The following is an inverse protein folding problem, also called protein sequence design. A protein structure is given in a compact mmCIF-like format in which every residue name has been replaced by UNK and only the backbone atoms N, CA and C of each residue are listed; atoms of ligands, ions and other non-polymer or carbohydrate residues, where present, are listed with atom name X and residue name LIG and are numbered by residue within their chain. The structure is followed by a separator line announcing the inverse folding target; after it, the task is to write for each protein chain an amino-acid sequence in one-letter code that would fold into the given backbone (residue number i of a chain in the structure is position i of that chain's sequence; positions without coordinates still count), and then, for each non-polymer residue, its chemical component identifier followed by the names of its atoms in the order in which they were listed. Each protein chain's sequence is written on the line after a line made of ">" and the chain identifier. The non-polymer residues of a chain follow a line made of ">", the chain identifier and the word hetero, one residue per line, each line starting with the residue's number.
data_IF_162458794254
#
_entry.id   IF_162458794254
#
_cell.length_a   1.000
_cell.length_b   1.000
_cell.length_c   1.000
_cell.angle_alpha   90.00
_cell.angle_beta   90.00
_cell.angle_gamma   90.00
#
_symmetry.space_group_name_H-M   'P 1'
#
loop_
_entity.id
_entity.type
_entity.pdbx_description
1 polymer ?
#
# COMPACT_ATOMS: atom_id res chain seq x y z
N UNK A 1 -0.51 12.95 22.93
CA UNK A 1 -0.27 13.15 22.30
C UNK A 1 -0.92 14.01 21.13
N UNK A 2 -2.15 14.46 21.09
CA UNK A 2 -2.88 15.65 20.62
C UNK A 2 -2.75 16.90 21.60
N UNK A 3 -3.12 16.80 22.68
CA UNK A 3 -2.82 17.60 23.50
C UNK A 3 -1.08 18.17 23.26
N UNK A 4 -0.46 17.55 23.35
CA UNK A 4 1.14 18.21 22.90
C UNK A 4 1.23 18.97 21.95
N UNK A 5 0.54 18.05 20.44
CA UNK A 5 0.81 18.87 19.08
C UNK A 5 -0.44 20.42 18.58
N UNK A 6 -1.13 20.26 19.70
CA UNK A 6 -1.87 21.79 19.65
C UNK A 6 -1.00 22.48 20.27
N UNK A 7 -0.51 22.29 21.65
CA UNK A 7 0.32 23.71 22.30
C UNK A 7 1.18 23.92 21.46
N UNK A 8 2.32 22.69 20.67
CA UNK A 8 3.50 22.95 19.34
C UNK A 8 3.01 24.09 18.60
N UNK A 9 1.62 23.53 18.53
CA UNK A 9 1.44 24.28 17.20
C UNK A 9 1.21 25.86 17.07
N UNK A 10 0.37 26.02 18.39
CA UNK A 10 0.10 27.42 19.25
C UNK A 10 1.27 28.92 19.71
N UNK A 11 2.17 27.71 19.48
CA UNK A 11 3.59 27.98 19.90
C UNK A 11 4.63 28.68 18.96
N UNK A 12 4.28 27.51 17.57
CA UNK A 12 5.18 27.52 16.67
C UNK A 12 5.57 29.03 15.35
N UNK A 13 4.56 29.55 15.62
CA UNK A 13 4.44 30.70 14.66
C UNK A 13 5.63 31.91 15.71
N UNK A 14 5.63 31.93 17.23
CA UNK A 14 6.78 31.92 17.88
C UNK A 14 8.08 31.89 18.00
N UNK A 15 8.23 30.83 17.51
CA UNK A 15 9.79 30.11 17.28
C UNK A 15 10.47 31.42 16.55
N UNK A 16 11.55 32.00 16.46
CA UNK A 16 12.39 32.48 15.71
C UNK A 16 13.46 31.46 14.91
N UNK A 17 12.85 30.06 15.25
CA UNK A 17 13.82 29.36 14.40
C UNK A 17 13.19 28.67 13.34
N UNK A 18 13.02 28.89 11.69
CA UNK A 18 12.05 28.77 10.78
C UNK A 18 12.28 26.91 10.22
N UNK A 19 13.42 26.57 11.04
CA UNK A 19 13.48 24.71 11.18
C UNK A 19 12.77 24.31 11.57
N UNK A 20 12.92 24.60 13.55
CA UNK A 20 11.67 24.05 14.37
C UNK A 20 9.88 24.57 13.73
N UNK A 21 9.80 25.34 12.58
CA UNK A 21 8.52 26.04 12.43
C UNK A 21 8.12 24.80 11.21
N UNK A 22 9.35 24.50 10.30
CA UNK A 22 8.98 23.76 9.11
C UNK A 22 9.08 22.44 10.07
N UNK A 23 8.98 21.74 10.89
CA UNK A 23 8.88 20.47 11.29
C UNK A 23 7.94 20.72 12.36
N UNK A 24 7.03 21.83 12.82
CA UNK A 24 6.04 21.35 13.50
C UNK A 24 5.14 21.31 12.61
N UNK A 25 5.17 22.21 11.06
CA UNK A 25 4.17 22.05 9.97
C UNK A 25 3.92 20.82 9.47
N UNK A 26 5.00 19.91 9.16
CA UNK A 26 5.11 18.47 8.74
C UNK A 26 4.55 17.40 9.68
N UNK A 27 4.78 17.75 11.40
CA UNK A 27 3.97 16.91 11.97
C UNK A 27 2.19 16.97 12.28
N UNK A 28 2.01 18.20 11.67
CA UNK A 28 0.63 19.14 11.20
C UNK A 28 0.01 18.40 9.91
N UNK A 29 0.84 18.09 8.91
CA UNK A 29 0.88 17.18 7.60
C UNK A 29 0.77 15.91 8.19
N UNK A 30 1.73 15.78 8.86
CA UNK A 30 1.55 13.99 8.66
C UNK A 30 0.34 13.27 9.67
N UNK A 31 -0.12 14.55 10.72
CA UNK A 31 -1.44 14.04 11.78
C UNK A 31 -2.90 14.55 10.49
N UNK A 32 -2.59 15.36 9.67
CA UNK A 32 -3.57 15.47 8.62
C UNK A 32 -3.85 14.42 7.75
N UNK A 33 -3.01 13.63 7.60
CA UNK A 33 -2.77 12.59 6.36
C UNK A 33 -3.19 11.50 7.28
N UNK A 34 -3.10 11.30 8.32
CA UNK A 34 -3.86 9.86 9.01
C UNK A 34 -5.65 10.20 9.44
N UNK A 35 -5.47 11.16 8.98
CA UNK A 35 -7.27 11.79 9.69
C UNK A 35 -7.52 11.72 7.77
N UNK A 36 -7.23 10.98 6.88
CA UNK A 36 -7.26 11.46 5.50
C UNK A 36 -7.92 12.68 4.80
N UNK A 37 -7.00 13.74 5.49
CA UNK A 37 -7.57 15.01 5.33
C UNK A 37 -6.69 16.26 4.30
N UNK A 38 -6.77 15.24 3.02
CA UNK A 38 -5.70 15.96 1.80
C UNK A 38 -5.49 17.06 1.61
N UNK A 39 -6.53 18.26 1.90
CA UNK A 39 -6.61 19.69 1.92
C UNK A 39 -5.55 20.13 3.13
N UNK A 40 -5.68 20.06 4.30
CA UNK A 40 -4.80 20.03 5.34
C UNK A 40 -3.56 19.54 5.13
N UNK A 41 -2.97 18.27 5.15
CA UNK A 41 -1.76 17.75 3.93
C UNK A 41 -0.82 18.89 3.35
N UNK A 42 -1.87 18.84 2.55
CA UNK A 42 -1.43 20.21 0.72
C UNK A 42 -0.75 21.56 1.66
N UNK A 43 -1.93 21.97 2.67
CA UNK A 43 -1.48 23.48 2.76
C UNK A 43 -0.34 23.07 3.96
N UNK A 44 -0.29 22.31 5.05
CA UNK A 44 0.55 22.23 5.74
C UNK A 44 2.34 21.43 4.95
N UNK A 45 2.22 20.88 4.00
CA UNK A 45 3.50 20.61 2.97
C UNK A 45 3.90 21.56 2.16
N UNK A 46 3.05 22.95 1.59
CA UNK A 46 3.36 23.71 1.61
C UNK A 46 4.30 24.63 2.04
N UNK A 47 3.71 25.08 3.86
CA UNK A 47 4.53 25.73 4.57
C UNK A 47 5.72 24.98 4.87
N UNK A 48 5.63 23.48 4.99
CA UNK A 48 7.23 22.87 4.89
C UNK A 48 8.29 23.51 4.04
N UNK A 49 7.81 23.72 2.85
CA UNK A 49 8.41 24.16 1.25
C UNK A 49 8.99 25.20 1.36
N UNK A 50 8.13 26.20 1.67
CA UNK A 50 8.31 27.75 2.45
C UNK A 50 9.01 28.03 3.10
N UNK A 51 9.33 27.53 3.99
CA UNK A 51 10.10 27.56 5.06
C UNK A 51 11.25 26.89 4.97
N UNK A 52 11.97 26.02 4.20
CA UNK A 52 12.68 24.80 3.87
C UNK A 52 13.76 25.77 2.60
N UNK A 53 13.23 26.26 1.85
CA UNK A 53 13.74 26.93 0.79
C UNK A 53 14.45 27.67 0.99
N UNK A 54 13.93 28.63 2.22
CA UNK A 54 14.88 29.80 2.59
C UNK A 54 16.20 29.00 3.45
N UNK A 55 16.24 27.89 4.15
CA UNK A 55 17.11 27.81 5.02
C UNK A 55 18.28 26.33 4.48
N UNK A 56 18.02 26.18 3.09
CA UNK A 56 18.04 24.79 2.55
C UNK A 56 18.19 23.39 3.43
N UNK A 57 17.31 22.72 4.14
CA UNK A 57 16.81 21.96 5.09
C UNK A 57 15.92 20.98 3.71
N UNK A 58 17.22 20.05 2.91
CA UNK A 58 16.49 19.11 1.60
C UNK A 58 15.73 18.07 2.14
N UNK A 59 16.37 17.41 3.32
CA UNK A 59 15.53 16.17 3.93
C UNK A 59 13.79 16.63 4.41
N UNK A 60 13.38 17.33 4.59
CA UNK A 60 12.24 17.95 5.23
C UNK A 60 11.42 18.04 3.90
N UNK A 61 11.98 18.67 3.21
CA UNK A 61 11.38 19.90 1.94
C UNK A 61 10.59 18.45 0.87
N UNK A 62 11.80 17.26 0.72
CA UNK A 62 11.84 15.84 0.05
C UNK A 62 10.45 14.93 1.01
N UNK A 63 10.67 15.28 2.24
CA UNK A 63 9.38 14.53 3.09
C UNK A 63 7.72 15.07 2.80
N UNK A 64 8.18 16.56 3.07
CA UNK A 64 6.85 17.24 2.06
C UNK A 64 6.47 17.07 0.59
N UNK A 65 7.17 16.79 0.03
CA UNK A 65 6.72 16.59 -1.47
C UNK A 65 6.68 15.43 -1.11
N UNK A 66 7.42 14.41 -1.00
CA UNK A 66 6.35 13.09 -0.91
C UNK A 66 5.20 12.94 -0.09
N UNK A 67 4.95 13.57 0.76
CA UNK A 67 3.40 13.59 1.54
C UNK A 67 2.63 14.05 0.70
N UNK A 68 2.47 15.43 -0.01
CA UNK A 68 2.08 16.08 -0.95
C UNK A 68 1.81 15.35 -2.29
N UNK A 69 2.59 14.72 -2.78
CA UNK A 69 1.99 13.93 -3.68
C UNK A 69 1.22 12.91 -3.62
N UNK A 70 1.28 12.13 -2.34
CA UNK A 70 0.74 10.76 -1.93
C UNK A 70 -0.89 11.66 -1.69
N UNK A 71 -0.89 13.10 -0.93
CA UNK A 71 -2.60 13.70 -0.90
C UNK A 71 -2.99 13.77 -2.48
N UNK A 72 -2.26 13.85 -3.32
CA UNK A 72 -2.37 14.06 -4.72
C UNK A 72 -2.78 13.25 -5.62
N UNK A 73 -2.49 11.78 -5.42
CA UNK A 73 -2.57 10.56 -5.59
C UNK A 73 -4.01 9.99 -4.58
N UNK A 74 -4.12 10.42 -3.54
CA UNK A 74 -5.18 9.53 -3.00
C UNK A 74 -6.77 10.95 -3.68
N UNK A 75 -6.35 11.86 -3.85
CA UNK A 75 -7.56 12.92 -4.59
C UNK A 75 -8.02 12.41 -6.21
N UNK A 76 -6.88 11.58 -6.90
CA UNK A 76 -6.81 11.01 -8.36
C UNK A 76 -5.96 12.35 -9.07
N UNK A 77 -5.41 13.04 -8.56
CA UNK A 77 -4.57 13.78 -9.48
C UNK A 77 -2.91 13.49 -9.68
N UNK A 78 -2.83 12.62 -10.46
CA UNK A 78 -1.96 11.57 -10.84
C UNK A 78 -0.80 12.97 -11.74
N UNK A 79 -1.27 13.60 -12.39
CA UNK A 79 -0.19 14.50 -12.96
C UNK A 79 0.27 15.52 -11.97
N UNK A 80 -0.56 15.95 -11.02
CA UNK A 80 0.14 16.76 -9.44
C UNK A 80 1.07 15.85 -8.87
N UNK A 81 1.02 14.65 -8.27
CA UNK A 81 1.57 13.27 -8.20
C UNK A 81 2.66 13.72 -8.50
N UNK A 82 2.87 13.25 -9.80
CA UNK A 82 4.19 13.21 -10.48
C UNK A 82 5.10 14.07 -10.51
N UNK A 83 4.71 15.24 -10.70
CA UNK A 83 5.44 16.47 -10.32
C UNK A 83 5.89 16.65 -9.07
N UNK A 84 5.21 16.59 -7.80
CA UNK A 84 5.91 16.48 -6.56
C UNK A 84 6.58 15.33 -6.32
N UNK A 85 6.24 13.91 -6.79
CA UNK A 85 7.47 12.87 -6.71
C UNK A 85 8.93 12.83 -7.32
N UNK A 86 8.86 13.91 -8.75
CA UNK A 86 9.95 14.09 -9.49
C UNK A 86 10.91 14.90 -8.74
N UNK A 87 10.28 16.00 -8.30
CA UNK A 87 11.22 16.86 -7.66
C UNK A 87 11.36 16.23 -5.78
N UNK A 88 10.51 15.51 -5.40
CA UNK A 88 11.28 14.69 -4.65
C UNK A 88 12.44 14.04 -4.80
N UNK A 89 12.62 13.43 -5.87
CA UNK A 89 13.71 12.65 -6.58
C UNK A 89 14.96 13.16 -6.76
N UNK A 90 14.86 14.17 -7.76
CA UNK A 90 15.56 15.10 -7.97
C UNK A 90 16.87 15.38 -7.13
N UNK A 91 15.59 16.07 -5.86
CA UNK A 91 16.24 16.80 -4.54
C UNK A 91 16.66 15.55 -3.84
N UNK A 92 16.25 14.38 -3.47
CA UNK A 92 16.97 13.38 -2.91
C UNK A 92 18.42 12.93 -3.35
N UNK A 93 18.39 12.82 -5.02
CA UNK A 93 19.87 12.60 -5.80
C UNK A 93 20.60 13.74 -5.58
N UNK A 94 20.04 14.65 -5.52
CA UNK A 94 21.42 16.09 -5.38
C UNK A 94 21.85 16.06 -3.75
N UNK A 95 20.82 15.71 -2.77
CA UNK A 95 21.09 15.76 -1.32
C UNK A 95 22.23 14.46 -0.93
N UNK A 96 21.89 12.65 -1.90
CA UNK A 96 22.49 11.95 -1.70
C UNK A 96 21.72 11.20 -0.53
N UNK A 97 20.26 11.13 -0.25
CA UNK A 97 19.54 10.99 0.84
C UNK A 97 18.62 9.59 -0.02
N UNK A 98 19.38 8.23 0.14
CA UNK A 98 19.03 6.87 -0.69
C UNK A 98 17.85 6.35 0.00
N UNK A 99 17.34 6.77 0.98
CA UNK A 99 16.11 6.20 1.22
C UNK A 99 15.06 6.89 1.10
N UNK A 100 15.05 8.61 0.65
CA UNK A 100 14.00 8.90 -0.30
C UNK A 100 14.64 9.14 -1.71
N UNK A 101 15.09 8.73 -2.37
CA UNK A 101 15.31 8.26 -3.36
C UNK A 101 14.66 7.42 -3.55
N UNK A 102 14.75 6.10 -3.25
CA UNK A 102 14.16 4.93 -3.41
C UNK A 102 12.33 4.95 -3.04
N UNK A 103 12.26 5.75 -2.28
CA UNK A 103 10.58 6.22 -1.95
C UNK A 103 9.89 7.12 -2.93
N UNK A 104 10.49 7.66 -3.45
CA UNK A 104 10.74 8.95 -4.78
C UNK A 104 10.39 7.57 -5.78
N UNK A 105 11.23 6.98 -5.99
CA UNK A 105 11.07 6.25 -7.11
C UNK A 105 10.13 5.46 -7.12
N UNK A 106 9.75 4.67 -5.87
CA UNK A 106 8.36 3.56 -5.88
C UNK A 106 7.25 4.54 -6.31
N UNK A 107 6.89 5.75 -5.70
CA UNK A 107 6.09 6.37 -6.23
C UNK A 107 6.12 6.92 -7.20
N UNK A 108 6.50 6.95 -8.12
CA UNK A 108 6.74 7.47 -9.53
C UNK A 108 5.76 6.32 -10.02
N UNK A 109 6.79 5.07 -9.68
CA UNK A 109 6.25 3.76 -10.21
C UNK A 109 4.63 3.51 -9.81
N UNK A 110 3.69 3.81 -8.65
CA UNK A 110 2.72 3.63 -7.95
C UNK A 110 1.80 5.08 -9.22
N UNK A 111 2.11 6.06 -9.41
CA UNK A 111 1.72 6.49 -10.38
C UNK A 111 1.56 6.43 -11.93
N UNK A 112 2.62 6.08 -12.28
CA UNK A 112 2.49 5.43 -13.80
C UNK A 112 1.68 4.11 -13.71
N UNK A 113 1.59 3.19 -12.70
CA UNK A 113 0.67 2.35 -11.97
C UNK A 113 -0.81 2.35 -12.53
N UNK A 114 -0.91 3.82 -11.82
CA UNK A 114 -2.32 4.37 -11.93
C UNK A 114 -3.07 5.03 -12.96
N UNK A 115 -2.00 5.21 -13.87
CA UNK A 115 -2.54 5.93 -15.11
C UNK A 115 -2.07 4.86 -16.28
N UNK A 116 -1.92 3.63 -16.00
CA UNK A 116 -2.22 2.22 -16.93
C UNK A 116 -1.03 1.99 -17.66
N UNK A 117 0.29 3.30 -17.21
CA UNK A 117 1.60 2.71 -18.12
C UNK A 117 2.62 2.07 -17.16
N UNK A 118 2.20 0.29 -17.27
CA UNK A 118 2.68 -0.23 -16.44
C UNK A 118 4.49 -0.54 -17.38
N UNK A 119 4.59 -0.37 -17.81
CA UNK A 119 6.03 -0.39 -18.27
C UNK A 119 6.91 0.33 -17.45
N UNK A 120 6.48 1.75 -17.93
CA UNK A 120 6.63 2.36 -17.03
C UNK A 120 7.02 2.54 -15.34
N UNK A 121 6.14 1.75 -14.77
CA UNK A 121 5.65 1.96 -13.79
C UNK A 121 6.86 0.53 -13.11
N UNK A 122 7.08 -0.85 -14.01
CA UNK A 122 8.01 -1.94 -13.86
C UNK A 122 9.44 -0.94 -13.53
N UNK A 123 9.52 -0.27 -14.62
CA UNK A 123 11.11 0.31 -14.12
C UNK A 123 11.14 1.03 -12.75
N UNK A 124 10.17 1.64 -13.10
CA UNK A 124 10.61 2.49 -11.29
C UNK A 124 10.54 1.78 -10.05
N UNK A 125 9.46 0.75 -10.35
CA UNK A 125 9.78 -0.38 -8.80
C UNK A 125 10.95 -1.11 -9.06
N UNK A 126 11.70 -1.59 -10.11
CA UNK A 126 13.13 -2.02 -10.01
C UNK A 126 13.86 -1.40 -9.52
N UNK A 127 13.61 0.02 -10.13
CA UNK A 127 14.91 0.89 -9.84
C UNK A 127 14.92 1.20 -8.16
N UNK A 128 13.79 1.42 -7.92
CA UNK A 128 13.17 1.80 -6.06
C UNK A 128 13.73 0.07 -5.39
N UNK A 129 13.45 -1.23 -6.00
CA UNK A 129 13.97 -2.41 -5.46
C UNK A 129 15.59 -2.42 -5.15
N UNK A 130 16.16 -2.24 -6.51
CA UNK A 130 17.50 -2.00 -6.14
C UNK A 130 18.11 -1.27 -4.64
N UNK A 131 17.28 -0.50 -5.15
CA UNK A 131 17.83 0.84 -4.21
C UNK A 131 17.91 0.72 -2.57
N UNK A 132 16.15 -0.08 -2.27
CA UNK A 132 15.83 -0.20 -0.86
C UNK A 132 16.84 -1.61 -0.41
N UNK A 133 17.09 -2.73 -2.09
CA UNK A 133 18.36 -4.22 -1.20
C UNK A 133 19.53 -3.19 -1.05
N UNK A 134 20.19 -1.99 -1.63
CA UNK A 134 21.32 -1.66 -0.86
C UNK A 134 22.16 -1.33 -0.22
N UNK A 135 20.43 -0.18 0.52
CA UNK A 135 20.28 0.27 2.35
C UNK A 135 19.79 -0.69 3.24
N UNK A 136 19.26 -1.78 2.96
CA UNK A 136 18.91 -2.85 3.42
C UNK A 136 17.41 -2.48 3.72
N UNK A 137 16.30 -1.83 3.48
CA UNK A 137 15.06 -1.52 3.79
C UNK A 137 14.49 -2.81 3.55
N UNK A 138 14.58 -3.22 4.36
CA UNK A 138 13.12 -4.62 4.10
C UNK A 138 11.67 -4.13 3.97
N UNK A 139 11.28 -3.42 4.72
CA UNK A 139 9.89 -2.82 4.54
C UNK A 139 9.79 -1.95 3.07
N UNK A 140 10.67 -1.19 2.56
CA UNK A 140 10.46 -1.15 1.47
C UNK A 140 10.52 -1.62 0.04
N UNK A 141 11.52 -2.71 0.37
CA UNK A 141 11.90 -4.16 -0.50
C UNK A 141 10.58 -4.43 -0.70
N UNK A 142 9.98 -5.09 0.58
CA UNK A 142 8.37 -5.70 0.21
C UNK A 142 7.06 -5.30 -0.31
N UNK A 143 6.81 -3.66 -0.01
CA UNK A 143 6.38 -2.79 -0.87
C UNK A 143 6.47 -3.11 -2.36
N UNK A 144 7.56 -3.00 -2.61
CA UNK A 144 7.93 -2.66 -4.21
C UNK A 144 8.15 -4.40 -4.45
N UNK A 145 8.49 -5.42 -4.07
CA UNK A 145 8.05 -6.42 -4.72
C UNK A 145 6.87 -6.85 -5.05
N UNK A 146 5.82 -6.21 -4.01
CA UNK A 146 4.14 -7.01 -4.12
C UNK A 146 3.59 -5.72 -5.16
N UNK A 147 4.32 -4.86 -5.77
CA UNK A 147 3.92 -4.28 -6.57
C UNK A 147 3.67 -4.93 -8.20
N UNK A 148 5.64 -4.97 -8.23
CA UNK A 148 5.87 -6.04 -9.30
C UNK A 148 5.13 -7.06 -9.53
N UNK A 149 5.04 -8.07 -8.19
CA UNK A 149 4.35 -9.29 -8.33
C UNK A 149 2.31 -9.42 -8.97
N UNK A 150 2.14 -8.35 -8.67
CA UNK A 150 0.63 -7.72 -8.94
C UNK A 150 0.51 -6.95 -10.68
N UNK A 151 1.94 -6.30 -11.09
CA UNK A 151 1.63 -5.76 -12.67
C UNK A 151 1.80 -7.07 -13.22
N UNK A 152 2.61 -7.70 -13.02
CA UNK A 152 3.05 -9.22 -13.81
C UNK A 152 1.96 -9.68 -13.84
N UNK A 153 1.01 -10.24 -13.15
CA UNK A 153 0.10 -11.07 -12.76
C UNK A 153 -1.02 -10.45 -13.74
N UNK A 154 -1.24 -9.19 -13.51
CA UNK A 154 -2.08 -8.18 -14.58
C UNK A 154 -1.48 -8.60 -15.76
N UNK A 155 -0.49 -8.60 -16.42
CA UNK A 155 0.07 -9.07 -17.58
C UNK A 155 0.11 -10.29 -17.78
N UNK A 156 -0.46 -10.98 -16.99
CA UNK A 156 -0.18 -12.52 -17.82
C UNK A 156 0.80 -13.21 -17.07
N UNK A 157 1.73 -12.87 -16.77
CA UNK A 157 3.31 -12.96 -16.66
C UNK A 157 3.07 -13.73 -14.87
N UNK A 158 2.27 -14.68 -14.92
CA UNK A 158 1.92 -15.48 -13.05
C UNK A 158 3.27 -16.02 -12.89
N UNK A 159 4.47 -16.16 -14.28
CA UNK A 159 5.88 -16.62 -13.32
C UNK A 159 6.17 -15.56 -12.57
N UNK A 160 6.78 -15.15 -13.51
CA UNK A 160 7.14 -13.67 -13.30
C UNK A 160 6.42 -13.05 -11.80
N UNK A 161 5.38 -13.28 -11.63
CA UNK A 161 4.34 -12.44 -10.64
C UNK A 161 4.93 -13.23 -9.21
N UNK A 162 4.57 -14.43 -9.31
CA UNK A 162 4.97 -15.34 -7.87
C UNK A 162 6.47 -15.58 -7.86
N UNK A 163 7.75 -15.45 -8.44
CA UNK A 163 8.58 -15.21 -8.24
C UNK A 163 8.78 -14.03 -7.21
N UNK A 164 8.14 -12.98 -7.52
CA UNK A 164 7.99 -11.74 -6.73
C UNK A 164 7.41 -11.82 -5.75
N UNK A 165 6.16 -12.39 -5.53
CA UNK A 165 5.62 -12.86 -4.34
C UNK A 165 6.00 -13.82 -3.30
N UNK A 166 7.09 -14.74 -4.15
CA UNK A 166 7.83 -15.65 -3.29
C UNK A 166 8.90 -14.75 -2.42
N UNK A 167 9.13 -14.08 -3.05
CA UNK A 167 10.38 -13.45 -2.75
C UNK A 167 9.50 -12.33 -1.51
N UNK A 168 8.47 -11.68 -1.84
CA UNK A 168 8.02 -10.61 -0.66
C UNK A 168 7.27 -11.55 0.52
N UNK A 169 6.99 -12.49 0.38
CA UNK A 169 6.95 -13.70 1.38
C UNK A 169 7.98 -13.62 2.28
N UNK A 170 9.01 -14.35 1.89
CA UNK A 170 10.54 -14.15 2.80
C UNK A 170 10.61 -12.79 3.68
N UNK A 171 10.57 -11.85 2.93
CA UNK A 171 10.42 -10.08 3.68
C UNK A 171 9.06 -10.15 4.78
N UNK A 172 8.48 -10.51 4.08
CA UNK A 172 7.52 -9.94 5.09
C UNK A 172 7.14 -11.04 6.41
N UNK A 173 7.64 -12.15 6.45
CA UNK A 173 8.17 -12.92 7.88
C UNK A 173 9.33 -12.80 8.77
N UNK A 174 10.13 -12.12 7.98
CA UNK A 174 11.48 -11.27 8.52
C UNK A 174 10.93 -9.94 9.35
N UNK A 175 10.22 -9.40 8.58
CA UNK A 175 9.76 -8.13 9.67
C UNK A 175 8.43 -8.14 10.45
N UNK A 176 7.58 -9.76 10.50
CA UNK A 176 6.55 -9.57 11.00
C UNK A 176 5.54 -8.77 10.79
N UNK A 177 5.55 -8.65 9.38
CA UNK A 177 4.07 -8.25 8.46
C UNK A 177 3.31 -9.19 8.22
N UNK A 178 2.47 -9.80 9.10
CA UNK A 178 1.68 -11.14 9.09
C UNK A 178 0.00 -10.55 7.74
N UNK A 179 0.17 -9.12 8.04
CA UNK A 179 -1.19 -8.43 7.40
C UNK A 179 -1.16 -8.69 5.70
N UNK A 180 0.71 -7.97 5.26
CA UNK A 180 0.59 -8.21 4.16
C UNK A 180 1.06 -9.48 3.71
N UNK A 181 1.53 -10.53 4.60
CA UNK A 181 1.33 -11.64 3.82
C UNK A 181 0.40 -12.61 4.04
N UNK A 182 -0.78 -12.35 4.40
CA UNK A 182 -1.96 -13.14 4.48
C UNK A 182 -2.74 -12.50 3.34
N UNK A 183 -2.43 -11.12 2.48
CA UNK A 183 -2.96 -10.75 1.21
C UNK A 183 -2.34 -11.14 0.31
N UNK A 184 -0.84 -11.07 0.20
CA UNK A 184 -0.11 -11.91 -1.01
C UNK A 184 -0.75 -13.33 -1.40
N UNK A 185 -0.66 -14.40 -0.11
CA UNK A 185 -0.98 -15.27 -0.05
C UNK A 185 -2.33 -15.68 -0.70
N UNK A 186 -3.33 -14.53 -0.64
CA UNK A 186 -4.74 -14.82 -1.29
C UNK A 186 -4.16 -14.28 -2.62
N UNK A 187 -3.82 -13.93 -3.06
CA UNK A 187 -3.33 -13.31 -4.57
C UNK A 187 -3.11 -14.48 -4.70
N UNK A 188 -1.80 -15.54 -4.50
CA UNK A 188 -1.69 -16.29 -4.84
C UNK A 188 -2.71 -17.44 -5.54
N UNK A 189 -3.78 -17.62 -4.13
CA UNK A 189 -4.77 -18.38 -4.06
C UNK A 189 -5.51 -17.80 -5.67
N UNK A 190 -5.99 -16.59 -5.74
CA UNK A 190 -6.80 -16.04 -6.72
C UNK A 190 -5.73 -16.53 -8.30
N UNK A 191 -4.73 -16.50 -8.14
CA UNK A 191 -4.12 -16.93 -9.66
C UNK A 191 -3.92 -18.27 -9.38
N UNK A 192 -4.18 -19.32 -9.21
CA UNK A 192 -4.16 -20.53 -9.25
C UNK A 192 -5.25 -21.23 -9.36
N UNK A 193 -6.47 -20.65 -8.93
CA UNK A 193 -7.52 -20.61 -9.03
C UNK A 193 -8.14 -20.11 -10.44
N UNK A 194 -7.49 -18.93 -10.91
CA UNK A 194 -7.37 -18.92 -12.56
C UNK A 194 -7.13 -19.67 -13.43
N UNK A 195 -5.93 -20.76 -12.79
CA UNK A 195 -5.21 -21.35 -13.85
C UNK A 195 -6.37 -22.95 -13.82
N UNK A 196 -7.09 -22.89 -13.29
CA UNK A 196 -8.25 -24.28 -12.84
C UNK A 196 -7.24 -25.56 -11.85
N UNK A 197 -6.43 -24.48 -11.29
CA UNK A 197 -5.61 -25.49 -10.07
C UNK A 197 -6.08 -25.53 -8.83
N UNK A 198 -7.55 -26.00 -8.73
CA UNK A 198 -8.00 -25.75 -7.35
C UNK A 198 -7.71 -26.33 -6.19
N UNK A 199 -6.72 -27.36 -6.09
CA UNK A 199 -5.89 -27.67 -5.75
C UNK A 199 -5.03 -26.72 -4.32
N UNK A 200 -4.05 -26.32 -5.80
CA UNK A 200 -2.94 -25.17 -4.87
C UNK A 200 -3.85 -24.00 -4.79
N UNK A 201 -4.97 -23.45 -4.96
CA UNK A 201 -6.04 -22.17 -4.82
C UNK A 201 -6.30 -22.47 -3.33
N UNK A 202 -6.81 -23.47 -3.66
CA UNK A 202 -7.49 -24.06 -1.61
C UNK A 202 -6.42 -24.20 -0.58
N UNK A 203 -5.02 -24.50 -0.75
CA UNK A 203 -4.17 -24.01 -0.20
C UNK A 203 -3.95 -23.35 -0.29
N UNK A 204 -3.86 -22.55 -0.72
CA UNK A 204 -3.66 -20.99 -0.43
C UNK A 204 -4.47 -20.02 0.13
N UNK A 205 -5.94 -20.32 -0.52
CA UNK A 205 -6.92 -20.06 0.94
C UNK A 205 -6.86 -19.80 1.59
N UNK A 206 -6.45 -21.47 2.44
CA UNK A 206 -6.73 -21.85 4.03
C UNK A 206 -5.39 -21.46 4.26
N UNK A 207 -4.30 -21.10 3.76
CA UNK A 207 -2.97 -20.57 4.82
C UNK A 207 -3.37 -19.27 4.63
N UNK A 208 -4.16 -18.53 3.65
CA UNK A 208 -4.59 -16.85 4.10
C UNK A 208 -5.54 -16.67 5.07
N UNK A 209 -6.70 -17.88 4.87
CA UNK A 209 -7.80 -17.92 6.27
C UNK A 209 -7.02 -17.99 7.94
N UNK A 210 -5.93 -19.02 7.59
CA UNK A 210 -5.01 -19.30 8.83
C UNK A 210 -4.29 -17.65 9.60
N UNK A 211 -3.74 -17.39 8.84
CA UNK A 211 -3.28 -15.76 8.61
C UNK A 211 -3.70 -15.00 9.44
N UNK A 212 -5.17 -14.20 8.48
CA UNK A 212 -5.84 -13.37 9.04
C UNK A 212 -7.21 -13.59 10.31
N UNK A 213 -7.02 -14.78 10.21
CA UNK A 213 -8.12 -15.57 11.67
C UNK A 213 -6.95 -15.09 12.88
N UNK A 214 -5.51 -15.37 12.89
CA UNK A 214 -4.23 -15.16 14.01
C UNK A 214 -4.16 -13.32 14.07
N UNK A 215 -4.54 -12.51 12.68
CA UNK A 215 -4.35 -11.09 13.24
C UNK A 215 -5.87 -10.80 13.23
N UNK A 216 -6.69 -11.32 13.28
CA UNK A 216 -8.21 -10.90 12.91
C UNK A 216 -8.56 -9.75 12.34
N UNK A 217 -8.04 -10.06 10.82
CA UNK A 217 -8.26 -9.18 10.46
C UNK A 217 -9.79 -9.44 9.23
N UNK A 218 -10.82 -8.85 9.51
CA UNK A 218 -11.96 -9.77 8.62
C UNK A 218 -12.55 -9.36 7.55
N UNK A 219 -11.66 -8.74 7.03
CA UNK A 219 -11.74 -7.98 5.54
C UNK A 219 -11.26 -9.10 4.22
N UNK A 220 -9.97 -9.68 4.96
CA UNK A 220 -8.75 -10.87 4.33
C UNK A 220 -9.35 -11.99 4.56
N UNK A 221 -9.63 -12.32 5.52
CA UNK A 221 -11.04 -13.48 5.92
C UNK A 221 -11.74 -13.40 5.00
N UNK A 222 -13.24 -12.42 5.10
CA UNK A 222 -14.16 -12.52 4.04
C UNK A 222 -13.92 -13.12 2.73
N UNK A 223 -12.60 -12.54 2.09
CA UNK A 223 -12.17 -12.50 0.71
C UNK A 223 -11.30 -14.07 0.37
N UNK A 224 -10.79 -14.49 1.52
CA UNK A 224 -10.08 -16.15 1.71
C UNK A 224 -11.25 -16.75 1.28
N UNK A 225 -11.98 -16.79 2.54
CA UNK A 225 -13.22 -17.53 2.38
C UNK A 225 -14.19 -17.55 0.75
N UNK A 226 -14.34 -16.46 0.52
CA UNK A 226 -14.97 -16.44 -1.55
C UNK A 226 -14.36 -16.76 -2.25
N UNK A 227 -12.67 -16.61 -2.04
CA UNK A 227 -11.76 -17.29 -2.90
C UNK A 227 -11.60 -19.24 -2.98
N UNK A 228 -12.13 -19.29 -1.42
CA UNK A 228 -12.12 -20.67 -1.55
C UNK A 228 -13.81 -21.27 -1.99
N UNK A 229 -14.52 -20.43 -1.68
CA UNK A 229 -15.98 -20.90 -2.17
C UNK A 229 -16.39 -21.11 -3.55
N UNK A 230 -15.26 -19.95 -4.13
CA UNK A 230 -15.34 -20.37 -5.75
C UNK A 230 -14.76 -21.36 -6.11
N UNK A 231 -13.67 -21.96 -5.32
CA UNK A 231 -13.06 -23.57 -5.85
C UNK A 231 -13.94 -24.53 -5.08
N UNK A 232 -14.61 -24.46 -4.71
CA UNK A 232 -15.40 -25.67 -4.17
C UNK A 232 -16.58 -25.66 -5.63
N UNK A 233 -17.41 -24.39 -5.68
CA UNK A 233 -18.30 -24.34 -6.52
C UNK A 233 -17.65 -25.39 -8.30
N UNK A 234 -16.07 -24.42 -8.52
CA UNK A 234 -15.69 -25.51 -9.67
C UNK A 234 -15.32 -27.09 -9.54
N UNK A 235 -15.17 -27.26 -8.66
CA UNK A 235 -15.28 -28.81 -8.05
C UNK A 235 -16.59 -29.37 -7.58
N UNK A 236 -18.08 -28.92 -8.36
CA UNK A 236 -19.16 -29.21 -7.92
C UNK A 236 -19.41 -29.38 -6.53
N UNK A 237 -18.78 -28.91 -5.51
CA UNK A 237 -18.86 -29.47 -3.90
C UNK A 237 -19.41 -28.35 -3.64
N UNK A 238 -21.16 -28.21 -3.74
CA UNK A 238 -22.35 -26.52 -3.72
C UNK A 238 -22.16 -26.75 -2.18
N UNK A 239 -22.16 -27.78 -1.33
CA UNK A 239 -22.62 -27.90 0.00
C UNK A 239 -21.24 -27.19 0.69
N UNK A 240 -19.98 -27.39 0.42
CA UNK A 240 -19.17 -26.78 0.96
C UNK A 240 -19.29 -25.16 0.66
N UNK A 241 -18.82 -24.68 -0.74
CA UNK A 241 -19.13 -23.38 -1.39
C UNK A 241 -20.28 -22.32 -0.48
N UNK A 242 -21.46 -23.09 0.11
CA UNK A 242 -22.77 -22.37 0.11
C UNK A 242 -21.97 -22.03 1.45
N UNK A 243 -21.17 -23.26 2.62
CA UNK A 243 -21.45 -22.85 3.91
C UNK A 243 -19.89 -21.87 4.57
N UNK A 244 -19.17 -21.80 2.85
CA UNK A 244 -17.57 -20.86 3.06
C UNK A 244 -18.33 -19.19 2.83
N UNK A 245 -19.00 -19.21 1.65
CA UNK A 245 -19.90 -18.02 1.86
C UNK A 245 -20.97 -17.72 2.72
N UNK A 246 -22.02 -18.44 3.41
CA UNK A 246 -22.23 -18.01 4.61
C UNK A 246 -21.48 -17.73 5.88
N UNK A 247 -20.33 -18.13 6.10
CA UNK A 247 -19.17 -17.66 6.59
C UNK A 247 -18.69 -15.90 6.18
N UNK A 248 -18.29 -16.02 4.74
CA UNK A 248 -18.14 -15.10 4.72
C UNK A 248 -19.13 -13.02 4.50
N UNK A 249 -20.59 -14.05 4.56
CA UNK A 249 -21.84 -12.96 4.97
C UNK A 249 -21.80 -12.75 6.18
N UNK A 250 -21.58 -13.52 7.35
CA UNK A 250 -21.68 -13.05 8.40
C UNK A 250 -20.69 -12.15 8.70
N UNK A 251 -19.56 -12.17 7.99
CA UNK A 251 -18.18 -11.75 8.10
C UNK A 251 -18.76 -9.91 7.76
N UNK A 252 -19.36 -10.12 6.77
CA UNK A 252 -19.47 -9.23 6.07
C UNK A 252 -20.66 -7.88 6.59
N UNK A 253 -21.37 -8.65 7.06
CA UNK A 253 -22.54 -7.98 8.60
C UNK A 253 -21.38 -7.68 9.89
N UNK A 254 -21.04 -8.40 10.14
CA UNK A 254 -20.19 -7.92 11.13
C UNK A 254 -19.48 -6.42 11.76
N UNK A 255 -18.66 -6.38 9.97
CA UNK A 255 -17.69 -4.94 9.98
C UNK A 255 -18.36 -4.12 8.92
N UNK A 256 -20.22 -4.53 8.80
CA UNK A 256 -20.86 -3.55 8.16
C UNK A 256 -20.75 -2.73 6.17
N UNK A 257 -20.12 -3.75 6.14
CA UNK A 257 -19.52 -4.14 4.84
C UNK A 257 -20.50 -4.70 3.49
N UNK A 258 -21.80 -3.45 3.41
CA UNK A 258 -22.88 -3.78 2.40
C UNK A 258 -22.85 -3.81 0.73
N UNK A 259 -21.73 -3.19 0.10
CA UNK A 259 -21.20 -3.79 -1.13
C UNK A 259 -20.81 -5.08 -1.29
N UNK A 260 -19.72 -5.46 -0.05
CA UNK A 260 -19.78 -6.86 0.15
C UNK A 260 -20.48 -7.81 0.47
N UNK A 261 -21.39 -7.71 1.64
CA UNK A 261 -22.82 -8.38 1.99
C UNK A 261 -23.71 -8.74 0.18
N UNK A 262 -23.70 -7.79 -0.44
CA UNK A 262 -24.24 -8.03 -1.50
C UNK A 262 -23.82 -9.10 -2.21
N UNK A 263 -22.52 -9.04 -2.86
CA UNK A 263 -21.51 -9.80 -3.70
C UNK A 263 -21.35 -11.12 -2.81
N UNK A 264 -21.65 -11.43 -1.54
CA UNK A 264 -21.58 -12.77 -1.11
C UNK A 264 -23.09 -13.81 -1.13
N UNK A 265 -24.14 -12.53 -1.26
CA UNK A 265 -25.36 -12.97 -1.24
C UNK A 265 -25.78 -13.71 -2.15
N UNK A 266 -25.10 -12.82 -3.66
CA UNK A 266 -25.27 -13.32 -4.94
C UNK A 266 -24.30 -15.02 -5.09
N UNK A 267 -23.59 -14.77 -4.79
CA UNK A 267 -22.55 -15.96 -4.34
C UNK A 267 -23.46 -17.18 -3.78
N UNK A 268 -24.16 -17.08 -3.49
CA UNK A 268 -24.93 -18.09 -2.68
C UNK A 268 -26.10 -18.73 -3.36
N UNK A 269 -26.64 -17.35 -4.07
CA UNK A 269 -28.08 -17.76 -5.13
C UNK A 269 -27.90 -18.14 -6.32
N UNK A 270 -26.72 -18.03 -6.57
CA UNK A 270 -26.02 -18.57 -7.95
C UNK A 270 -26.18 -20.36 -7.89
#
# INVERSE_FOLDING_TARGET
>A
QEQDLAQLVELAPQLDDQHKRAEVAMLQATAASERSNYSEVILHAQEVIDLSQSVQFPEIEIKANILWGRALLSQGDYPGAEQRFSLASQLANASQLPILKADSSRYQGVVAERLGDLPTAIRHFETSLEQYRQIGDRRGEGRTLNHLGNILLMQGDRTGGKQYYDQFLIISREIGDRWGEGQVIRNIGDTYLSRYDYAGASKYFEQALEITREIGNRTIESSALVGLGNVYIEQGEFTKAKNVFEQSLNIAREIGNQPWEAKTLNQIGR
#
